data_IF_259431012967
#
_entry.id   IF_259431012967
#
_cell.length_a   1.000
_cell.length_b   1.000
_cell.length_c   1.000
_cell.angle_alpha   90.00
_cell.angle_beta   90.00
_cell.angle_gamma   90.00
#
_symmetry.space_group_name_H-M   'P 1'
#
loop_
_entity.id
_entity.type
_entity.pdbx_description
1 polymer ?
#
# COMPACT_ATOMS: atom_id res chain seq x y z
N UNK A 1 -2.88 13.78 14.16
CA UNK A 1 -1.83 13.41 15.10
C UNK A 1 -2.47 14.38 16.25
N UNK A 2 -2.30 14.26 18.08
CA UNK A 2 -2.14 15.44 19.12
C UNK A 2 -0.95 15.21 19.11
N UNK A 3 -0.76 16.95 18.95
CA UNK A 3 0.56 17.11 19.96
C UNK A 3 0.77 17.47 21.43
N UNK A 4 2.07 17.01 22.11
CA UNK A 4 2.16 16.44 23.88
C UNK A 4 1.75 17.89 24.11
N UNK A 5 1.07 19.18 23.84
CA UNK A 5 0.98 20.14 24.28
C UNK A 5 0.81 21.31 23.60
N UNK A 6 -0.51 21.08 22.81
CA UNK A 6 -1.55 21.71 21.89
C UNK A 6 -0.85 22.59 20.56
N UNK A 7 0.42 22.10 20.46
CA UNK A 7 1.36 23.05 19.71
C UNK A 7 0.56 22.86 18.13
N UNK A 8 0.41 23.76 17.51
CA UNK A 8 -0.02 23.62 15.71
C UNK A 8 1.33 22.11 15.27
N UNK A 9 0.31 21.87 14.39
CA UNK A 9 1.21 20.63 13.88
C UNK A 9 2.61 21.20 13.02
N UNK A 10 2.51 21.96 12.00
CA UNK A 10 3.40 22.23 10.99
C UNK A 10 4.64 22.76 12.38
N UNK A 11 4.11 24.09 13.54
CA UNK A 11 5.43 23.98 14.26
C UNK A 11 6.03 22.94 15.12
N UNK A 12 5.16 22.15 15.48
CA UNK A 12 5.87 20.97 16.09
C UNK A 12 7.05 20.12 15.35
N UNK A 13 6.35 20.04 14.45
CA UNK A 13 6.80 19.19 12.87
C UNK A 13 8.34 19.78 13.11
N UNK A 14 8.69 21.44 12.72
CA UNK A 14 9.39 22.17 12.63
C UNK A 14 9.94 21.55 14.02
N UNK A 15 9.76 21.80 14.56
CA UNK A 15 10.66 21.68 16.20
C UNK A 15 11.45 20.19 16.26
N UNK A 16 10.96 18.98 15.94
CA UNK A 16 11.12 18.17 15.85
C UNK A 16 12.28 17.86 14.96
N UNK A 17 12.15 18.49 13.40
CA UNK A 17 13.03 18.76 12.38
C UNK A 17 14.62 19.26 13.53
N UNK A 18 14.43 20.26 14.11
CA UNK A 18 15.94 21.20 14.62
C UNK A 18 16.22 20.89 15.58
N UNK A 19 15.43 19.51 16.51
CA UNK A 19 15.63 19.13 17.41
C UNK A 19 16.94 17.76 16.95
N UNK A 20 16.03 17.14 15.66
CA UNK A 20 16.85 16.08 15.54
C UNK A 20 17.99 16.27 14.01
N UNK A 21 18.18 17.18 13.69
CA UNK A 21 19.00 17.67 12.41
C UNK A 21 20.74 17.38 12.93
N UNK A 22 20.73 17.70 14.10
CA UNK A 22 22.59 17.68 14.85
C UNK A 22 22.42 15.98 15.00
N UNK A 23 21.51 15.06 14.66
CA UNK A 23 21.98 13.66 14.98
C UNK A 23 22.21 12.90 13.66
N UNK A 24 21.72 13.73 12.57
CA UNK A 24 22.10 13.40 11.30
C UNK A 24 23.08 13.96 10.85
N UNK A 25 23.33 15.18 11.30
CA UNK A 25 24.51 16.01 10.39
C UNK A 25 25.20 17.23 11.88
N UNK A 26 26.51 16.46 12.12
CA UNK A 26 27.30 17.13 13.10
C UNK A 26 27.35 18.35 12.28
N UNK A 27 27.32 18.92 11.24
CA UNK A 27 27.78 20.22 10.93
C UNK A 27 26.34 20.80 9.84
N UNK A 28 26.21 21.62 10.07
CA UNK A 28 25.02 22.20 9.43
C UNK A 28 24.81 23.04 8.32
N UNK A 29 25.29 22.47 7.04
CA UNK A 29 25.92 23.72 5.95
C UNK A 29 24.45 24.68 5.34
N UNK A 30 24.51 25.85 4.88
CA UNK A 30 23.39 26.39 4.11
C UNK A 30 22.80 25.89 3.39
N UNK A 31 23.17 24.64 2.67
CA UNK A 31 22.46 23.68 1.61
C UNK A 31 21.24 22.63 2.36
N UNK A 32 22.04 22.46 3.45
CA UNK A 32 20.93 21.66 4.86
C UNK A 32 19.72 22.32 4.97
N UNK A 33 20.24 23.60 5.79
CA UNK A 33 18.97 24.29 6.63
C UNK A 33 18.56 25.25 5.45
N UNK A 34 18.93 25.46 4.18
CA UNK A 34 18.10 26.05 3.16
C UNK A 34 17.07 24.92 2.30
N UNK A 35 17.92 23.68 2.45
CA UNK A 35 16.54 22.34 2.03
C UNK A 35 15.69 22.13 3.09
N UNK A 36 16.21 21.87 4.13
CA UNK A 36 15.25 21.98 5.44
C UNK A 36 14.01 22.90 5.39
N UNK A 37 14.04 24.05 5.01
CA UNK A 37 13.29 25.39 5.13
C UNK A 37 12.05 25.10 3.90
N UNK A 38 12.91 24.85 2.98
CA UNK A 38 12.20 24.64 1.63
C UNK A 38 11.22 23.89 1.55
N UNK A 39 11.71 22.14 2.63
CA UNK A 39 10.57 21.60 2.49
C UNK A 39 9.59 21.22 3.81
N UNK A 40 9.94 22.27 4.33
CA UNK A 40 8.93 22.60 5.95
C UNK A 40 7.72 23.16 5.19
N UNK A 41 8.48 24.47 4.61
CA UNK A 41 7.38 25.52 4.17
C UNK A 41 6.66 24.78 2.74
N UNK A 42 7.10 24.00 2.13
CA UNK A 42 6.19 23.20 1.20
C UNK A 42 4.98 21.97 1.96
N UNK A 43 5.50 21.49 2.96
CA UNK A 43 5.06 20.71 3.79
C UNK A 43 3.86 21.30 4.24
N UNK A 44 3.86 22.44 5.22
CA UNK A 44 3.08 23.13 5.88
C UNK A 44 1.72 24.31 4.42
N UNK A 45 2.17 24.02 3.55
CA UNK A 45 1.62 24.59 2.59
C UNK A 45 0.35 23.71 1.78
N UNK A 46 0.45 22.76 2.03
CA UNK A 46 0.01 21.31 1.50
C UNK A 46 -0.78 20.62 2.56
N UNK A 47 -0.52 21.51 3.86
CA UNK A 47 -0.92 20.44 5.32
C UNK A 47 -0.83 19.35 5.35
N UNK A 48 0.41 18.76 4.98
CA UNK A 48 0.83 17.67 5.26
C UNK A 48 1.75 17.43 6.70
N UNK A 49 1.96 18.40 7.33
CA UNK A 49 2.75 18.31 8.95
C UNK A 49 2.10 17.21 9.66
N UNK A 50 0.76 16.86 9.52
CA UNK A 50 0.19 15.85 10.39
C UNK A 50 0.85 14.45 9.83
N UNK A 51 0.65 14.75 8.79
CA UNK A 51 0.82 12.90 7.55
C UNK A 51 2.42 12.57 8.35
N UNK A 52 3.29 13.54 8.13
CA UNK A 52 4.82 13.12 8.74
C UNK A 52 4.74 12.75 9.94
N UNK A 53 3.73 13.21 11.07
CA UNK A 53 3.86 13.48 12.61
C UNK A 53 3.75 12.10 13.01
N UNK A 54 1.95 11.27 11.93
CA UNK A 54 1.62 10.26 11.97
C UNK A 54 3.10 8.76 12.06
N UNK A 55 3.57 9.18 10.46
CA UNK A 55 5.08 8.09 10.09
C UNK A 55 5.57 8.13 10.65
N UNK A 56 6.24 9.32 11.60
CA UNK A 56 7.33 9.15 12.48
C UNK A 56 7.23 8.70 13.54
N UNK A 57 5.87 9.09 14.14
CA UNK A 57 5.51 8.36 15.32
C UNK A 57 5.49 6.95 15.47
N UNK A 58 4.70 6.14 14.70
CA UNK A 58 4.79 5.00 14.55
C UNK A 58 6.01 4.65 13.83
N UNK A 59 6.91 4.85 13.26
CA UNK A 59 8.45 4.25 12.80
C UNK A 59 9.37 4.63 14.74
N UNK A 60 9.37 5.95 15.22
CA UNK A 60 9.79 6.05 15.99
C UNK A 60 9.71 4.95 17.08
N UNK A 61 8.21 4.19 17.45
CA UNK A 61 7.62 2.56 18.44
C UNK A 61 8.36 1.75 17.72
N UNK A 62 8.43 1.12 16.32
CA UNK A 62 9.18 0.52 15.86
C UNK A 62 10.88 0.54 16.14
N UNK A 63 11.36 1.35 16.12
CA UNK A 63 12.94 1.39 16.19
C UNK A 63 13.12 1.28 17.71
N UNK A 64 11.82 2.34 18.47
CA UNK A 64 12.39 1.79 19.80
C UNK A 64 12.40 0.71 20.44
N UNK A 65 11.25 -0.30 19.81
CA UNK A 65 10.82 -1.50 20.05
C UNK A 65 11.85 -2.32 19.93
N UNK A 66 12.70 -1.70 18.46
CA UNK A 66 14.04 -2.85 17.77
C UNK A 66 13.43 -3.83 16.63
N UNK A 67 12.05 -3.17 16.53
CA UNK A 67 11.44 -3.88 15.15
C UNK A 67 12.35 -3.77 14.01
N UNK A 68 12.69 -4.27 13.08
CA UNK A 68 13.68 -3.89 11.81
C UNK A 68 12.64 -3.19 11.10
N UNK A 69 12.63 -1.57 10.58
CA UNK A 69 12.02 -0.68 9.50
C UNK A 69 13.60 -0.67 8.48
N UNK A 70 12.59 -1.16 7.19
CA UNK A 70 13.53 -0.64 6.03
C UNK A 70 14.06 1.51 5.70
N UNK A 71 14.89 1.05 4.96
CA UNK A 71 15.75 2.42 4.85
C UNK A 71 14.84 3.14 4.35
N UNK A 72 13.50 3.49 3.92
CA UNK A 72 12.66 3.66 2.80
C UNK A 72 12.23 3.32 1.51
N UNK A 73 11.51 2.96 1.22
CA UNK A 73 11.14 2.72 -0.62
C UNK A 73 10.38 4.06 -1.41
N UNK A 74 10.71 4.25 -2.17
CA UNK A 74 9.97 5.22 -3.60
C UNK A 74 10.27 6.32 -3.26
N UNK A 75 9.32 7.60 -3.72
CA UNK A 75 9.75 8.67 -3.74
C UNK A 75 10.26 9.82 -2.12
N UNK A 76 9.91 8.82 -1.19
CA UNK A 76 10.05 9.28 0.19
C UNK A 76 11.04 9.71 0.61
N UNK A 77 12.26 8.86 0.03
CA UNK A 77 13.77 8.87 0.49
C UNK A 77 14.49 10.40 -0.28
N UNK A 78 13.61 10.84 -1.27
CA UNK A 78 13.86 12.86 -1.20
C UNK A 78 14.00 13.01 -0.41
N UNK A 79 13.28 13.49 0.70
CA UNK A 79 12.70 14.16 1.80
C UNK A 79 13.70 14.52 2.51
N UNK A 80 14.58 15.46 2.76
CA UNK A 80 15.46 15.42 3.89
C UNK A 80 14.75 15.74 5.36
N UNK A 81 13.22 16.01 5.47
CA UNK A 81 12.46 16.17 6.72
C UNK A 81 12.15 14.40 7.12
N UNK A 82 11.94 13.80 5.84
CA UNK A 82 11.82 12.28 6.20
C UNK A 82 13.03 11.79 6.62
N UNK A 83 14.23 11.66 6.08
CA UNK A 83 15.37 11.30 6.80
C UNK A 83 15.94 11.90 7.98
N UNK A 84 15.29 13.49 8.66
CA UNK A 84 15.98 13.71 10.10
C UNK A 84 15.47 13.25 11.12
N UNK A 85 14.02 12.91 10.28
CA UNK A 85 12.82 12.68 11.35
C UNK A 85 13.23 11.03 12.00
N UNK A 86 13.90 10.14 11.14
CA UNK A 86 14.11 8.64 11.11
C UNK A 86 12.96 8.18 9.96
N UNK A 87 12.53 8.78 9.36
CA UNK A 87 11.38 7.54 8.24
C UNK A 87 11.98 6.94 7.96
N UNK A 88 13.28 7.92 6.89
CA UNK A 88 14.14 7.15 6.14
C UNK A 88 15.06 7.11 6.60
N UNK A 89 16.03 6.29 5.98
CA UNK A 89 17.78 6.47 6.35
C UNK A 89 18.56 6.26 5.29
N UNK A 90 18.33 6.67 4.32
CA UNK A 90 18.87 7.26 3.16
C UNK A 90 19.10 8.77 3.17
N UNK A 91 20.80 9.46 2.97
CA UNK A 91 20.64 11.07 3.11
C UNK A 91 20.45 11.48 1.53
N UNK A 92 19.77 12.09 1.26
CA UNK A 92 19.13 12.28 -0.02
C UNK A 92 20.24 13.68 -0.66
N UNK A 93 21.16 14.30 0.09
CA UNK A 93 21.89 15.33 -0.33
C UNK A 93 22.97 14.59 -1.05
N UNK A 94 23.47 13.39 -0.44
CA UNK A 94 24.82 12.74 -0.37
C UNK A 94 24.31 12.01 -1.88
N UNK A 95 22.62 11.52 -2.03
CA UNK A 95 22.45 10.85 -3.71
C UNK A 95 22.06 11.37 -4.71
N UNK A 96 22.01 13.07 -4.03
CA UNK A 96 21.39 13.95 -4.91
C UNK A 96 19.86 13.78 -5.40
N UNK A 97 19.24 13.35 -4.90
CA UNK A 97 18.04 12.95 -4.72
C UNK A 97 16.70 14.05 -4.25
N UNK A 98 16.02 14.08 -5.35
CA UNK A 98 15.12 15.39 -5.40
C UNK A 98 13.72 15.30 -4.32
N UNK A 99 13.43 16.14 -3.30
CA UNK A 99 12.39 16.40 -2.47
C UNK A 99 10.66 16.60 -3.83
N UNK A 100 11.12 17.26 -4.91
CA UNK A 100 9.95 17.48 -5.55
C UNK A 100 9.54 16.64 -6.18
N UNK A 101 10.43 15.39 -6.39
CA UNK A 101 9.70 13.92 -6.65
C UNK A 101 8.42 13.31 -6.09
N UNK A 102 8.99 13.26 -4.50
CA UNK A 102 7.96 13.08 -3.49
C UNK A 102 7.36 13.81 -3.12
N UNK A 103 6.93 15.21 -3.41
CA UNK A 103 5.72 16.02 -2.80
C UNK A 103 6.25 17.31 -4.05
N UNK A 104 5.32 17.65 -4.87
CA UNK A 104 5.33 18.68 -6.09
C UNK A 104 3.84 19.72 -5.48
N UNK A 105 3.92 20.96 -5.14
CA UNK A 105 3.08 21.97 -5.23
C UNK A 105 2.05 22.21 -6.22
N UNK A 106 2.70 21.79 -7.39
CA UNK A 106 1.96 21.85 -8.60
C UNK A 106 1.15 20.62 -8.79
N UNK A 107 1.32 19.78 -7.98
CA UNK A 107 0.32 18.13 -7.76
C UNK A 107 -0.54 18.27 -7.23
N UNK A 108 -1.88 17.91 -6.99
CA UNK A 108 -2.80 17.47 -6.42
C UNK A 108 -2.62 16.39 -5.46
N UNK A 109 -2.18 15.19 -6.09
CA UNK A 109 -2.05 13.80 -5.69
C UNK A 109 -1.51 13.92 -4.47
N UNK A 110 -1.98 12.88 -3.21
CA UNK A 110 -1.40 12.90 -2.30
C UNK A 110 -0.57 12.35 -1.84
N UNK A 111 1.24 12.39 -1.44
CA UNK A 111 2.27 11.87 -1.41
C UNK A 111 2.13 10.37 -0.47
N UNK A 112 2.02 9.41 -1.40
CA UNK A 112 2.23 7.80 -0.29
C UNK A 112 3.49 8.15 -0.04
N UNK A 113 3.60 7.90 1.27
CA UNK A 113 4.94 6.88 2.04
C UNK A 113 4.96 5.85 2.88
N UNK A 114 5.80 4.85 2.00
CA UNK A 114 5.83 3.70 1.89
C UNK A 114 6.91 2.99 3.16
N UNK A 115 6.87 2.17 4.05
CA UNK A 115 7.58 1.95 4.76
C UNK A 115 7.77 0.12 4.90
N UNK A 116 8.90 0.01 4.83
CA UNK A 116 8.81 -1.75 4.94
C UNK A 116 9.55 -1.96 6.33
N UNK A 117 8.33 -3.00 6.87
CA UNK A 117 8.83 -3.32 8.40
C UNK A 117 8.64 -5.06 8.31
N UNK A 118 9.49 -5.42 9.31
CA UNK A 118 9.51 -6.80 9.76
C UNK A 118 7.99 -7.73 9.99
N UNK A 119 8.22 -8.78 8.74
CA UNK A 119 7.10 -9.60 8.73
C UNK A 119 6.08 -9.84 9.96
N UNK A 120 7.12 -10.78 10.86
CA UNK A 120 6.57 -11.24 11.72
C UNK A 120 6.26 -10.42 12.99
N UNK A 121 6.77 -9.12 13.23
CA UNK A 121 6.50 -7.86 14.38
C UNK A 121 5.81 -6.78 13.62
N UNK A 122 5.28 -7.09 12.46
CA UNK A 122 4.18 -5.77 11.79
C UNK A 122 3.27 -5.46 12.85
N UNK A 123 2.47 -6.50 12.91
CA UNK A 123 1.31 -6.54 13.97
C UNK A 123 1.43 -6.08 15.18
N UNK A 124 2.77 -5.67 15.60
CA UNK A 124 2.96 -4.98 16.78
C UNK A 124 2.77 -3.10 16.83
N UNK A 125 2.82 -2.92 15.20
CA UNK A 125 3.12 -1.72 15.00
C UNK A 125 1.56 -1.20 14.80
N UNK A 126 0.84 -2.48 14.21
CA UNK A 126 -0.61 -1.69 13.77
C UNK A 126 -1.25 -1.85 15.10
N UNK A 127 -0.81 -2.77 15.90
CA UNK A 127 -1.98 -2.43 17.28
C UNK A 127 -1.24 -1.61 18.14
N UNK A 128 -0.20 -0.80 17.94
CA UNK A 128 0.13 0.72 18.86
C UNK A 128 -0.38 1.36 17.62
N UNK A 129 -0.33 1.37 16.89
CA UNK A 129 -1.23 2.69 15.71
C UNK A 129 -2.73 2.58 16.16
N UNK A 130 -3.23 1.53 16.04
CA UNK A 130 -4.94 1.60 16.41
C UNK A 130 -4.74 2.24 18.34
N UNK A 131 -4.27 1.34 19.48
CA UNK A 131 -4.24 2.28 20.56
C UNK A 131 -3.93 3.23 20.59
N UNK A 132 -3.37 4.05 19.49
CA UNK A 132 -2.74 5.67 19.78
C UNK A 132 -3.76 6.54 18.94
N UNK A 133 -3.81 6.14 17.85
CA UNK A 133 -5.08 6.65 16.63
C UNK A 133 -6.47 6.26 17.48
N UNK A 134 -6.82 5.20 17.87
CA UNK A 134 -7.73 4.77 18.31
C UNK A 134 -8.78 3.56 17.69
N UNK A 135 -9.09 2.57 18.25
CA UNK A 135 -9.21 0.76 17.36
C UNK A 135 -10.81 1.39 16.65
N UNK A 136 -11.86 2.39 16.30
CA UNK A 136 -12.42 2.50 15.55
C UNK A 136 -11.89 3.12 14.16
N UNK A 137 -11.14 3.70 14.37
CA UNK A 137 -10.40 4.84 13.56
C UNK A 137 -9.44 3.91 12.50
N UNK A 138 -8.82 3.02 13.03
CA UNK A 138 -7.39 2.58 12.27
C UNK A 138 -8.05 1.18 12.00
N UNK A 139 -7.97 0.44 10.61
CA UNK A 139 -8.02 -1.00 9.89
C UNK A 139 -7.67 -1.21 8.73
N UNK A 140 -7.21 -2.51 8.53
CA UNK A 140 -6.23 -2.79 7.52
C UNK A 140 -7.35 -2.78 6.12
N UNK A 141 -6.56 -2.13 5.35
CA UNK A 141 -7.41 -1.95 4.06
C UNK A 141 -7.68 -3.67 3.24
N UNK A 142 -9.16 -3.92 2.89
CA UNK A 142 -9.31 -4.67 2.03
C UNK A 142 -8.84 -5.07 0.75
N UNK A 143 -8.64 -6.05 0.22
CA UNK A 143 -8.34 -6.73 -0.89
C UNK A 143 -9.37 -7.77 -2.00
N UNK A 144 -9.13 -7.59 -3.20
CA UNK A 144 -10.23 -8.89 -3.57
C UNK A 144 -9.54 -9.43 -4.75
N UNK A 145 -9.74 -10.89 -4.35
CA UNK A 145 -8.84 -11.84 -5.40
C UNK A 145 -10.04 -11.94 -6.47
N UNK A 146 -9.45 -11.63 -7.41
CA UNK A 146 -10.54 -12.06 -8.86
C UNK A 146 -9.95 -13.07 -9.25
N UNK A 147 -11.06 -14.02 -9.91
CA UNK A 147 -10.20 -15.32 -11.11
C UNK A 147 -9.55 -14.78 -12.07
N UNK A 148 -8.50 -15.12 -11.81
CA UNK A 148 -7.62 -15.41 -12.71
C UNK A 148 -7.45 -16.64 -14.15
N UNK A 149 -7.47 -16.23 -14.99
CA UNK A 149 -7.15 -17.13 -16.49
C UNK A 149 -7.34 -18.42 -15.83
N UNK A 150 -6.25 -18.81 -15.16
CA UNK A 150 -5.77 -20.34 -15.30
C UNK A 150 -6.70 -21.27 -14.42
N UNK A 151 -7.29 -19.88 -13.00
CA UNK A 151 -7.94 -20.48 -12.17
C UNK A 151 -9.58 -20.62 -12.57
N UNK A 152 -10.26 -19.64 -13.19
CA UNK A 152 -11.47 -19.76 -14.03
C UNK A 152 -11.49 -21.22 -14.76
N UNK A 153 -10.38 -21.18 -15.65
CA UNK A 153 -10.73 -22.85 -16.56
C UNK A 153 -10.36 -23.93 -15.39
N UNK A 154 -9.97 -23.77 -14.24
CA UNK A 154 -9.88 -24.81 -13.48
C UNK A 154 -11.22 -25.16 -12.59
N UNK A 155 -12.15 -24.03 -12.14
CA UNK A 155 -13.31 -23.65 -11.49
C UNK A 155 -14.34 -23.79 -12.64
N UNK A 156 -14.43 -23.57 -13.71
CA UNK A 156 -15.22 -24.67 -14.91
C UNK A 156 -14.98 -25.42 -14.99
N UNK A 157 -13.61 -26.07 -15.18
CA UNK A 157 -13.32 -27.47 -15.76
C UNK A 157 -13.78 -28.50 -14.74
N UNK A 158 -14.71 -27.97 -13.03
CA UNK A 158 -14.79 -28.68 -11.98
C UNK A 158 -16.17 -28.57 -12.22
N UNK A 159 -16.85 -27.41 -12.59
CA UNK A 159 -18.64 -27.60 -12.66
C UNK A 159 -19.03 -28.27 -13.53
N UNK A 160 -17.61 -28.82 -15.00
CA UNK A 160 -18.22 -29.64 -16.34
C UNK A 160 -17.97 -30.71 -16.06
N UNK A 161 -17.52 -31.01 -14.47
CA UNK A 161 -17.50 -32.52 -14.44
C UNK A 161 -16.30 -32.96 -15.21
N UNK A 162 -15.29 -32.55 -15.67
CA UNK A 162 -13.98 -32.66 -16.43
C UNK A 162 -12.82 -33.40 -15.69
N UNK A 163 -12.31 -34.05 -15.84
CA UNK A 163 -11.43 -34.61 -15.12
C UNK A 163 -10.18 -33.65 -14.78
N UNK A 164 -9.94 -33.54 -13.33
CA UNK A 164 -8.93 -32.78 -12.82
C UNK A 164 -7.33 -32.68 -13.78
N UNK A 165 -7.32 -33.63 -13.73
CA UNK A 165 -5.58 -33.71 -14.64
C UNK A 165 -5.51 -33.37 -16.09
N UNK A 166 -6.52 -33.55 -16.55
CA UNK A 166 -6.78 -32.96 -18.09
C UNK A 166 -7.30 -31.50 -17.96
N UNK A 167 -8.14 -30.68 -17.12
CA UNK A 167 -8.35 -29.16 -17.11
C UNK A 167 -6.96 -28.70 -16.27
N UNK A 168 -5.74 -29.36 -15.66
CA UNK A 168 -4.96 -28.57 -15.07
C UNK A 168 -3.66 -28.20 -16.27
N UNK A 169 -3.64 -29.58 -16.96
CA UNK A 169 -2.55 -29.73 -18.15
C UNK A 169 -3.19 -28.55 -19.37
N UNK A 170 -4.79 -28.82 -19.46
CA UNK A 170 -4.90 -27.65 -20.02
C UNK A 170 -5.08 -26.10 -19.74
N UNK A 171 -4.84 -25.89 -18.47
CA UNK A 171 -4.52 -24.11 -17.38
C UNK A 171 -3.28 -23.93 -17.78
N UNK A 172 -2.41 -25.71 -17.77
CA UNK A 172 -0.88 -25.00 -17.96
C UNK A 172 -0.70 -24.27 -19.04
N UNK A 173 -1.26 -24.08 -20.51
CA UNK A 173 -0.68 -23.83 -21.52
C UNK A 173 -0.97 -22.15 -21.59
N UNK A 174 -1.22 -21.82 -20.78
CA UNK A 174 -2.14 -20.75 -20.73
C UNK A 174 -0.92 -19.67 -19.43
N UNK A 175 -0.12 -18.48 -20.33
CA UNK A 175 0.85 -18.40 -19.68
C UNK A 175 0.49 -17.51 -18.41
N UNK A 176 1.56 -17.30 -17.08
CA UNK A 176 1.20 -16.71 -16.54
C UNK A 176 1.20 -15.20 -16.50
N UNK A 177 0.20 -14.38 -15.57
CA UNK A 177 -0.65 -13.12 -15.76
C UNK A 177 -0.80 -12.51 -16.77
N UNK A 178 -1.64 -13.53 -18.05
CA UNK A 178 -2.03 -13.16 -19.59
C UNK A 178 -3.33 -13.32 -19.29
N UNK A 179 -4.27 -12.48 -20.21
CA UNK A 179 -5.50 -12.67 -20.15
C UNK A 179 -6.23 -13.74 -20.62
N UNK A 180 -6.81 -14.51 -20.45
CA UNK A 180 -7.62 -16.01 -21.36
C UNK A 180 -7.58 -15.48 -22.82
N UNK A 181 -8.35 -14.32 -23.29
CA UNK A 181 -8.65 -13.77 -24.75
C UNK A 181 -7.32 -14.22 -25.01
N UNK A 182 -6.24 -13.27 -24.84
CA UNK A 182 -5.23 -12.91 -25.36
C UNK A 182 -4.03 -14.31 -25.22
N UNK A 183 -4.41 -15.39 -24.56
CA UNK A 183 -3.60 -16.36 -24.45
C UNK A 183 -4.14 -17.40 -25.60
N UNK A 184 -5.81 -17.54 -25.63
CA UNK A 184 -6.48 -18.27 -26.74
C UNK A 184 -6.33 -17.80 -28.38
N UNK A 185 -6.04 -16.41 -28.61
CA UNK A 185 -5.51 -15.55 -29.73
C UNK A 185 -4.21 -16.50 -30.08
N UNK A 186 -2.76 -16.03 -29.05
CA UNK A 186 -1.74 -16.63 -29.39
C UNK A 186 -1.55 -17.87 -29.57
N UNK A 187 -2.31 -18.69 -28.81
CA UNK A 187 -1.22 -20.26 -28.84
C UNK A 187 -2.23 -21.10 -29.57
N UNK A 188 -1.40 -21.84 -30.96
CA UNK A 188 -2.14 -22.84 -31.91
C UNK A 188 -2.53 -24.47 -31.17
N UNK A 189 -1.91 -24.19 -30.00
CA UNK A 189 -2.51 -25.20 -29.47
C UNK A 189 -3.54 -25.57 -28.74
N UNK A 190 -3.85 -24.42 -28.10
CA UNK A 190 -5.06 -23.95 -27.38
C UNK A 190 -6.14 -24.02 -28.08
N UNK A 191 -6.03 -23.20 -29.64
CA UNK A 191 -7.45 -23.35 -30.87
C UNK A 191 -7.41 -24.77 -31.12
N UNK A 192 -6.26 -25.49 -31.01
CA UNK A 192 -6.90 -27.03 -31.69
C UNK A 192 -7.25 -27.71 -30.49
N UNK A 193 -7.45 -27.60 -29.23
CA UNK A 193 -8.10 -28.32 -28.48
C UNK A 193 -9.10 -27.79 -28.10
N UNK A 194 -9.49 -26.52 -28.44
CA UNK A 194 -10.70 -26.30 -28.76
C UNK A 194 -11.62 -26.43 -29.75
N UNK A 195 -11.10 -27.24 -31.07
CA UNK A 195 -11.62 -27.43 -32.34
C UNK A 195 -11.76 -29.15 -32.52
N UNK A 196 -10.96 -29.92 -31.66
CA UNK A 196 -10.87 -31.19 -31.48
C UNK A 196 -12.00 -31.62 -30.26
N UNK A 197 -12.01 -30.78 -29.44
CA UNK A 197 -13.15 -30.84 -28.06
C UNK A 197 -14.11 -29.85 -27.68
N UNK A 198 -15.04 -30.45 -28.05
CA UNK A 198 -16.22 -29.39 -27.78
C UNK A 198 -16.64 -28.80 -25.99
N UNK A 199 -16.37 -29.95 -25.29
CA UNK A 199 -16.75 -29.59 -24.01
C UNK A 199 -15.27 -28.69 -23.43
N UNK A 200 -13.99 -28.74 -24.13
CA UNK A 200 -12.85 -28.13 -23.87
C UNK A 200 -13.48 -26.75 -24.74
N UNK A 201 -13.60 -26.36 -25.89
CA UNK A 201 -14.50 -24.80 -26.28
C UNK A 201 -15.47 -24.42 -25.34
N UNK A 202 -16.24 -25.31 -24.57
CA UNK A 202 -17.17 -24.65 -23.78
C UNK A 202 -16.66 -24.06 -22.27
N UNK A 203 -15.79 -24.76 -21.85
CA UNK A 203 -14.54 -24.61 -20.73
C UNK A 203 -14.31 -23.44 -21.04
N UNK A 204 -13.72 -22.32 -22.21
CA UNK A 204 -12.73 -21.23 -22.71
C UNK A 204 -13.92 -20.50 -22.88
N UNK A 205 -15.25 -20.78 -23.54
CA UNK A 205 -15.97 -19.77 -23.62
C UNK A 205 -16.65 -19.16 -22.23
N UNK A 206 -16.42 -20.43 -21.44
CA UNK A 206 -17.76 -20.11 -20.08
C UNK A 206 -16.47 -19.33 -19.27
N UNK A 207 -15.08 -20.14 -18.94
CA UNK A 207 -13.63 -19.43 -18.27
C UNK A 207 -13.70 -17.72 -18.63
N UNK A 208 -13.70 -17.44 -20.23
CA UNK A 208 -13.31 -15.64 -20.87
C UNK A 208 -15.11 -14.73 -19.70
N UNK A 209 -15.67 -15.57 -19.50
CA UNK A 209 -16.95 -14.59 -19.19
C UNK A 209 -16.63 -14.21 -17.52
N UNK A 210 -16.05 -15.36 -17.13
CA UNK A 210 -16.05 -15.36 -15.87
C UNK A 210 -14.64 -14.33 -15.13
N UNK A 211 -13.63 -14.54 -15.73
CA UNK A 211 -12.43 -14.10 -15.61
C UNK A 211 -12.20 -13.04 -15.06
N UNK A 212 -11.83 -12.58 -14.48
CA UNK A 212 -11.34 -10.97 -13.72
C UNK A 212 -12.74 -10.56 -12.34
N UNK A 213 -13.82 -11.52 -12.78
CA UNK A 213 -15.00 -11.65 -11.73
C UNK A 213 -13.98 -11.92 -10.04
N UNK A 214 -14.95 -10.96 -8.98
CA UNK A 214 -14.36 -11.20 -7.61
C UNK A 214 -15.03 -11.90 -7.07
N UNK A 215 -14.11 -12.56 -6.81
CA UNK A 215 -13.99 -14.50 -6.28
C UNK A 215 -14.29 -14.12 -4.66
N UNK A 216 -13.39 -13.70 -3.79
CA UNK A 216 -13.10 -13.55 -2.22
C UNK A 216 -12.69 -12.26 -1.58
N UNK A 217 -13.14 -12.19 -0.78
CA UNK A 217 -12.49 -10.85 0.12
C UNK A 217 -11.62 -11.37 0.99
N UNK A 218 -10.58 -10.64 1.07
CA UNK A 218 -8.77 -10.84 1.83
C UNK A 218 -8.28 -9.68 2.57
N UNK A 219 -7.50 -9.30 3.39
CA UNK A 219 -6.76 -8.47 3.75
C UNK A 219 -5.10 -7.99 2.99
N UNK A 220 -5.63 -6.88 2.71
CA UNK A 220 -4.61 -6.55 1.65
C UNK A 220 -2.96 -6.84 2.91
N UNK A 221 -2.32 -6.99 2.14
CA UNK A 221 -0.87 -7.45 2.71
C UNK A 221 0.06 -6.23 3.24
N UNK A 222 -0.37 -4.82 2.85
CA UNK A 222 0.46 -3.86 3.23
C UNK A 222 -0.35 -2.48 3.84
N UNK A 223 -1.33 -2.47 3.53
CA UNK A 223 -2.22 -0.86 3.38
C UNK A 223 -2.91 -1.03 4.90
N UNK A 224 -2.58 -0.11 5.90
CA UNK A 224 -3.48 0.33 6.85
C UNK A 224 -4.06 1.78 6.88
N UNK A 225 -5.41 2.21 6.64
CA UNK A 225 -6.29 3.41 6.69
C UNK A 225 -5.97 4.14 8.32
N UNK A 226 -5.87 5.18 8.04
CA UNK A 226 -6.06 5.70 9.59
C UNK A 226 -7.09 7.39 8.83
N UNK A 227 -8.53 7.08 10.30
CA UNK A 227 -9.21 8.33 10.11
C UNK A 227 -9.48 9.70 11.02
N UNK A 228 -9.42 10.62 10.88
CA UNK A 228 -9.61 11.45 11.45
C UNK A 228 -10.74 11.09 12.96
N UNK A 229 -11.69 10.36 12.65
CA UNK A 229 -12.83 10.05 13.15
C UNK A 229 -13.05 8.32 13.02
N UNK A 230 -13.77 8.19 13.76
CA UNK A 230 -14.71 6.47 13.65
C UNK A 230 -14.91 6.37 12.00
N UNK A 231 -13.98 5.10 11.08
CA UNK A 231 -14.15 4.48 9.97
C UNK A 231 -15.18 4.45 9.72
N UNK A 232 -16.34 4.35 10.07
CA UNK A 232 -17.66 3.76 9.84
C UNK A 232 -18.59 5.06 9.35
N UNK A 233 -18.23 6.30 9.82
CA UNK A 233 -17.93 7.98 8.53
C UNK A 233 -17.79 7.70 7.45
N UNK A 234 -16.77 7.16 7.12
CA UNK A 234 -16.12 7.65 5.68
C UNK A 234 -15.97 6.09 5.11
N UNK A 235 -16.22 5.57 5.67
CA UNK A 235 -15.99 3.86 4.82
C UNK A 235 -16.70 2.47 5.37
N UNK A 236 -17.60 2.03 5.22
CA UNK A 236 -17.88 0.57 5.54
C UNK A 236 -16.74 -0.30 6.01
N UNK A 237 -17.25 -1.31 6.72
CA UNK A 237 -16.22 -2.14 7.20
C UNK A 237 -16.52 -3.41 7.16
N UNK A 238 -15.67 -4.41 7.09
CA UNK A 238 -15.54 -5.89 7.05
C UNK A 238 -15.42 -6.43 7.95
N UNK A 239 -15.65 -7.66 8.64
CA UNK A 239 -15.17 -8.72 10.10
C UNK A 239 -15.40 -9.95 8.74
N UNK A 240 -13.81 -9.80 8.81
CA UNK A 240 -13.64 -11.59 8.20
C UNK A 240 -13.59 -12.62 9.20
N UNK A 241 -13.51 -14.00 8.68
CA UNK A 241 -14.27 -15.39 9.70
C UNK A 241 -12.53 -15.12 10.61
N UNK A 242 -11.42 -14.44 10.41
CA UNK A 242 -10.81 -14.51 11.59
C UNK A 242 -10.61 -13.21 12.71
N UNK A 243 -11.87 -12.61 12.73
CA UNK A 243 -12.35 -11.38 13.49
C UNK A 243 -11.27 -10.09 13.15
N UNK A 244 -10.69 -10.41 11.82
CA UNK A 244 -10.48 -9.16 11.29
C UNK A 244 -10.91 -8.29 10.90
N UNK A 245 -11.00 -7.06 11.10
CA UNK A 245 -11.47 -5.93 10.65
C UNK A 245 -10.56 -5.13 9.82
N UNK A 246 -11.19 -4.65 8.33
CA UNK A 246 -11.08 -4.18 7.22
C UNK A 246 -11.98 -3.43 6.92
N UNK A 247 -11.52 -2.32 6.18
CA UNK A 247 -12.30 -1.35 5.09
C UNK A 247 -13.59 -2.61 4.03
N UNK A 248 -14.41 -1.96 3.43
CA UNK A 248 -14.81 -2.36 2.74
C UNK A 248 -14.39 -2.20 1.13
N UNK A 249 -14.05 -0.78 1.30
CA UNK A 249 -13.45 0.03 0.41
C UNK A 249 -12.03 -0.41 -0.42
N UNK A 250 -11.70 -0.91 -1.42
CA UNK A 250 -10.22 -1.01 -1.53
C UNK A 250 -9.37 0.28 -1.78
N UNK A 251 -8.13 0.13 -2.12
CA UNK A 251 -7.06 1.13 -1.80
C UNK A 251 -7.21 2.22 -2.59
N UNK A 252 -7.75 2.01 -3.96
CA UNK A 252 -7.87 2.91 -5.21
C UNK A 252 -9.30 3.97 -3.94
N UNK A 253 -10.51 3.30 -3.44
CA UNK A 253 -11.74 3.46 -3.46
C UNK A 253 -11.68 4.57 -2.21
N UNK A 254 -10.47 4.08 -1.73
CA UNK A 254 -10.07 5.03 -0.73
C UNK A 254 -9.80 5.95 -0.54
N UNK A 255 -8.45 6.11 -1.71
CA UNK A 255 -8.08 7.21 -1.85
C UNK A 255 -8.83 8.31 -2.67
N UNK A 256 -9.89 7.81 -3.43
CA UNK A 256 -10.41 8.98 -3.83
C UNK A 256 -11.86 9.33 -2.86
N UNK A 257 -11.87 8.69 -1.54
CA UNK A 257 -12.74 9.70 -0.81
C UNK A 257 -11.86 10.40 0.06
N UNK A 258 -10.34 10.64 -0.45
CA UNK A 258 -9.58 11.16 0.47
C UNK A 258 -8.78 10.92 1.98
N UNK A 259 -9.29 9.24 2.10
CA UNK A 259 -8.81 8.51 3.05
C UNK A 259 -7.24 8.38 3.11
N UNK A 260 -6.69 8.82 4.44
CA UNK A 260 -4.96 8.43 4.50
C UNK A 260 -4.65 6.89 4.40
N UNK A 261 -3.75 6.52 3.58
CA UNK A 261 -3.43 4.86 3.44
C UNK A 261 -1.72 5.04 3.67
#
# INVERSE_FOLDING_TARGET
YQTPTGHDLDQYLRKLCEEKLPHRYPEISPQISERMERELQIIRKMGYAGYFLVVWDFIRYAKEKKIVVGPGRGSVAGSLVAYVLGITDIDPLSYGLFFERFLNPERTAMPDIDIDIEDERRGEVIEYVKQKYGQDNVAQIITFGTMAARAAVRDVGRVLGMPYGKVDRIAKFIPFNRELRIALEESSELKELMEEDEKVRSLFEIAQRIEGLTRHASTHAAGVVIAPDKLTHYTPLYRSSKDEITTQYEMHSLENIGLLK
#
